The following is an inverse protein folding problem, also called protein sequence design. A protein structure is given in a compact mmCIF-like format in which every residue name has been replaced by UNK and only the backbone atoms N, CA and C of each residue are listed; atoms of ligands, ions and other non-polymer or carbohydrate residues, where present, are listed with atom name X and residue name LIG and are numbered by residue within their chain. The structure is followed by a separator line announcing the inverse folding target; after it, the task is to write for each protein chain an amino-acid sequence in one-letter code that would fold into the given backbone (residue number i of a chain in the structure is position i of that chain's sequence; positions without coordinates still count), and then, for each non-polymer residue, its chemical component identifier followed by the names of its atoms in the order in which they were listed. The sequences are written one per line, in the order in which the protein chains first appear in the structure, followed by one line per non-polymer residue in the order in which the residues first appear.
data_IF_422238212837
#
_entry.id   IF_422238212837
#
_cell.length_a   1.000
_cell.length_b   1.000
_cell.length_c   1.000
_cell.angle_alpha   90.00
_cell.angle_beta   90.00
_cell.angle_gamma   90.00
#
_symmetry.space_group_name_H-M   'P 1'
#
loop_
_entity.id
_entity.type
_entity.pdbx_description
1 polymer ?
#
# COMPACT_ATOMS: atom_id res chain seq x y z
N UNK A 1 -41.69 -24.36 -2.36
CA UNK A 1 -40.32 -24.76 -3.11
C UNK A 1 -39.30 -23.58 -2.69
N UNK A 2 -38.23 -24.29 -1.47
CA UNK A 2 -37.06 -22.76 -0.95
C UNK A 2 -35.65 -23.49 -2.02
N UNK A 3 -35.74 -22.60 -2.65
CA UNK A 3 -34.43 -22.99 -3.44
C UNK A 3 -32.92 -21.97 -2.88
N UNK A 4 -32.37 -23.10 -2.31
CA UNK A 4 -31.03 -22.69 -1.64
C UNK A 4 -29.91 -22.27 -2.70
N UNK A 5 -29.60 -20.94 -3.15
CA UNK A 5 -28.93 -20.34 -3.86
C UNK A 5 -27.55 -20.27 -3.50
N UNK A 6 -26.52 -21.04 -3.18
CA UNK A 6 -25.27 -21.20 -2.95
C UNK A 6 -24.10 -19.82 -4.18
N UNK A 7 -23.49 -18.99 -3.48
CA UNK A 7 -22.80 -18.11 -4.25
C UNK A 7 -21.40 -18.67 -4.46
N UNK A 8 -20.71 -18.91 -5.41
CA UNK A 8 -19.25 -19.16 -5.28
C UNK A 8 -18.64 -18.36 -5.77
N UNK A 9 -18.55 -17.02 -4.90
CA UNK A 9 -17.53 -15.30 -5.21
C UNK A 9 -16.02 -15.92 -5.46
N UNK A 10 -15.41 -17.57 -5.29
CA UNK A 10 -14.28 -17.71 -5.32
C UNK A 10 -13.25 -17.12 -6.47
N UNK A 11 -14.03 -17.21 -7.79
CA UNK A 11 -13.34 -17.14 -8.75
C UNK A 11 -13.50 -15.53 -9.70
N UNK A 12 -13.89 -14.86 -8.48
CA UNK A 12 -14.19 -13.73 -9.16
C UNK A 12 -12.67 -12.74 -7.82
N UNK A 13 -13.31 -13.30 -6.25
CA UNK A 13 -11.84 -13.08 -5.51
C UNK A 13 -10.43 -13.51 -5.72
N UNK A 14 -10.34 -14.64 -6.34
CA UNK A 14 -9.14 -15.21 -6.37
C UNK A 14 -8.72 -14.09 -7.88
N UNK A 15 -9.12 -13.47 -8.70
CA UNK A 15 -9.03 -12.55 -10.35
C UNK A 15 -8.49 -11.24 -9.18
N UNK A 16 -9.63 -11.18 -8.39
CA UNK A 16 -9.08 -9.69 -7.61
C UNK A 16 -7.91 -9.28 -6.47
N UNK A 17 -8.03 -10.63 -5.62
CA UNK A 17 -6.80 -10.62 -4.82
C UNK A 17 -5.61 -10.82 -5.87
N UNK A 18 -5.40 -11.53 -6.80
CA UNK A 18 -3.89 -11.52 -7.46
C UNK A 18 -2.94 -10.09 -8.04
N UNK A 19 -4.20 -9.26 -8.53
CA UNK A 19 -3.60 -7.76 -8.95
C UNK A 19 -3.66 -7.15 -8.17
N UNK A 20 -4.49 -6.51 -6.61
CA UNK A 20 -4.30 -6.43 -5.80
C UNK A 20 -2.79 -7.00 -4.43
N UNK A 21 -2.03 -8.23 -5.09
CA UNK A 21 -1.19 -8.40 -4.06
C UNK A 21 -0.16 -8.11 -5.22
N UNK A 22 -0.21 -7.91 -6.05
CA UNK A 22 1.12 -7.29 -7.19
C UNK A 22 1.62 -5.81 -6.72
N UNK A 23 0.14 -4.98 -6.84
CA UNK A 23 0.46 -3.62 -6.26
C UNK A 23 0.66 -3.04 -4.74
N UNK A 24 0.25 -4.45 -4.25
CA UNK A 24 1.19 -3.88 -2.74
C UNK A 24 2.75 -4.08 -2.52
N UNK A 25 3.28 -5.24 -3.73
CA UNK A 25 4.59 -5.64 -3.71
C UNK A 25 4.91 -4.24 -4.33
N UNK A 26 4.15 -3.80 -5.90
CA UNK A 26 5.16 -2.74 -6.18
C UNK A 26 4.83 -1.54 -5.04
N UNK A 27 4.01 -1.35 -4.48
CA UNK A 27 4.37 0.02 -3.24
C UNK A 27 5.40 -0.34 -2.46
N UNK A 28 5.82 -1.52 -2.11
CA UNK A 28 6.98 -2.05 -1.39
C UNK A 28 8.55 -1.70 -2.07
N UNK A 29 8.27 -1.92 -3.58
CA UNK A 29 9.41 -1.99 -4.38
C UNK A 29 9.88 -0.60 -4.69
N UNK A 30 8.89 0.59 -4.46
CA UNK A 30 8.99 1.62 -4.74
C UNK A 30 10.29 2.31 -2.96
N UNK A 31 9.58 1.88 -2.43
CA UNK A 31 11.02 2.03 -1.09
C UNK A 31 12.22 1.61 -1.19
N UNK A 32 12.52 0.45 -2.32
CA UNK A 32 14.16 -0.08 -2.84
C UNK A 32 14.30 0.68 -3.91
N UNK A 33 13.63 1.46 -4.68
CA UNK A 33 14.55 2.69 -5.62
C UNK A 33 14.89 3.42 -5.06
N UNK A 34 16.86 3.66 -5.29
CA UNK A 34 17.69 4.82 -5.15
C UNK A 34 17.53 6.37 -4.83
N UNK A 35 17.51 6.72 -4.16
CA UNK A 35 17.27 8.21 -3.54
C UNK A 35 17.78 9.20 -4.84
N UNK A 36 18.16 8.63 -6.18
CA UNK A 36 18.53 9.78 -7.06
C UNK A 36 17.38 10.29 -7.59
N UNK A 37 16.25 9.56 -7.68
CA UNK A 37 15.20 9.80 -8.61
C UNK A 37 14.02 9.80 -7.99
N UNK A 38 14.22 10.65 -6.76
CA UNK A 38 12.88 10.79 -5.55
C UNK A 38 11.33 11.30 -6.66
N UNK A 39 11.48 12.01 -7.54
CA UNK A 39 9.92 12.35 -8.36
C UNK A 39 9.65 11.26 -8.63
N UNK A 40 10.08 10.45 -9.37
CA UNK A 40 9.68 8.89 -9.75
C UNK A 40 9.41 7.77 -9.24
N UNK A 41 9.73 7.81 -7.79
CA UNK A 41 9.33 7.32 -6.49
C UNK A 41 7.76 7.60 -6.48
N UNK A 42 7.44 8.69 -5.96
CA UNK A 42 6.38 9.58 -6.15
C UNK A 42 5.20 9.10 -6.89
N UNK A 43 5.71 9.19 -8.25
CA UNK A 43 4.76 9.21 -9.05
C UNK A 43 4.19 7.97 -9.18
N UNK A 44 5.12 6.90 -8.95
CA UNK A 44 4.82 5.15 -9.43
C UNK A 44 3.51 5.11 -8.25
N UNK A 45 4.41 5.75 -6.83
CA UNK A 45 3.25 5.16 -5.99
C UNK A 45 1.59 5.87 -5.81
N UNK A 46 1.54 6.75 -6.24
CA UNK A 46 0.72 7.89 -6.94
C UNK A 46 -0.28 6.70 -7.43
N UNK A 47 0.38 6.44 -8.82
CA UNK A 47 -0.25 5.87 -9.84
C UNK A 47 -1.05 4.26 -9.15
N UNK A 48 0.15 3.78 -8.49
CA UNK A 48 -0.67 2.44 -7.89
C UNK A 48 -1.51 2.50 -6.53
N UNK A 49 -1.20 3.93 -6.37
CA UNK A 49 -3.30 4.30 -5.20
C UNK A 49 -4.25 4.17 -5.98
N UNK A 50 -3.89 4.88 -7.41
CA UNK A 50 -5.09 5.44 -8.10
C UNK A 50 -5.27 3.77 -9.07
N UNK A 51 -4.61 2.85 -9.53
CA UNK A 51 -5.12 1.31 -10.17
C UNK A 51 -5.67 0.52 -8.73
N UNK A 52 -5.19 0.77 -7.90
CA UNK A 52 -6.16 0.00 -6.48
C UNK A 52 -6.98 0.62 -6.31
N UNK A 53 -7.68 1.67 -6.16
CA UNK A 53 -8.95 2.30 -6.15
C UNK A 53 -9.98 2.33 -7.14
N UNK A 54 -9.46 1.89 -8.18
CA UNK A 54 -9.56 1.74 -9.58
C UNK A 54 -10.18 0.52 -9.85
N UNK A 55 -9.17 -0.73 -9.19
CA UNK A 55 -10.10 -2.23 -8.75
C UNK A 55 -11.27 -2.21 -7.65
N UNK A 56 -11.13 -1.17 -6.57
CA UNK A 56 -11.84 -1.10 -5.54
C UNK A 56 -13.35 -0.99 -6.02
N UNK A 57 -13.29 0.56 -6.95
CA UNK A 57 -14.58 0.60 -7.44
C UNK A 57 -15.22 -0.58 -8.50
N UNK A 58 -14.32 -1.15 -9.09
CA UNK A 58 -14.62 -2.28 -10.18
C UNK A 58 -15.64 -3.16 -9.40
N UNK A 59 -14.73 -3.76 -8.63
CA UNK A 59 -15.40 -4.69 -8.01
C UNK A 59 -16.46 -4.60 -6.91
N UNK A 60 -17.04 -3.06 -6.36
CA UNK A 60 -18.04 -2.51 -5.91
C UNK A 60 -19.39 -2.65 -6.58
N UNK A 61 -18.99 -2.32 -7.90
CA UNK A 61 -19.96 -2.55 -9.35
C UNK A 61 -20.33 -4.26 -9.42
N UNK A 62 -19.22 -4.58 -9.85
CA UNK A 62 -19.62 -5.92 -9.94
C UNK A 62 -20.56 -6.92 -9.35
N UNK A 63 -20.48 -6.37 -7.42
CA UNK A 63 -20.94 -6.94 -6.37
C UNK A 63 -22.54 -5.93 -6.25
N UNK A 64 -23.57 -6.26 -6.08
CA UNK A 64 -24.94 -5.53 -5.53
C UNK A 64 -24.62 -4.42 -4.65
N UNK A 65 -25.15 -3.30 -4.64
CA UNK A 65 -24.41 -2.30 -3.43
C UNK A 65 -25.53 -3.38 -2.41
N UNK A 66 -24.71 -3.27 -1.54
CA UNK A 66 -25.43 -4.22 -0.26
C UNK A 66 -25.14 -3.14 0.94
N UNK A 67 -25.93 -2.82 1.61
CA UNK A 67 -25.59 -1.94 2.57
C UNK A 67 -24.54 -2.42 4.04
N UNK A 68 -24.24 -3.36 3.80
CA UNK A 68 -23.22 -4.22 4.72
C UNK A 68 -21.76 -4.09 4.11
N UNK A 69 -20.93 -3.69 5.12
CA UNK A 69 -19.28 -3.54 4.90
C UNK A 69 -18.81 -5.33 4.36
N UNK A 70 -18.65 -5.22 3.36
CA UNK A 70 -18.01 -6.93 3.24
C UNK A 70 -16.41 -6.60 3.05
N UNK A 71 -16.32 -8.31 3.32
CA UNK A 71 -14.73 -8.40 3.65
C UNK A 71 -13.91 -8.25 2.73
N UNK A 72 -14.22 -7.68 1.47
CA UNK A 72 -13.33 -7.23 0.56
C UNK A 72 -13.04 -5.76 0.46
N UNK A 73 -14.04 -4.68 0.63
CA UNK A 73 -13.85 -3.70 0.95
C UNK A 73 -12.96 -2.92 1.94
N UNK A 74 -12.69 -4.12 3.50
CA UNK A 74 -12.41 -3.91 4.47
C UNK A 74 -10.68 -4.10 3.92
N UNK A 75 -10.28 -4.83 3.16
CA UNK A 75 -9.05 -5.18 2.38
C UNK A 75 -8.89 -4.32 1.20
N UNK A 76 -9.83 -3.95 0.64
CA UNK A 76 -9.06 -2.90 -0.06
C UNK A 76 -8.92 -1.57 0.31
N UNK A 77 -9.75 -1.06 1.50
CA UNK A 77 -9.10 0.24 2.60
C UNK A 77 -8.31 0.11 3.09
N UNK A 78 -7.67 -0.95 3.68
CA UNK A 78 -6.64 -1.18 4.83
C UNK A 78 -5.26 -0.63 3.12
N UNK A 79 -5.59 -1.58 2.40
CA UNK A 79 -4.42 -1.45 1.49
C UNK A 79 -4.28 0.07 0.89
N UNK A 80 -5.32 0.66 0.38
CA UNK A 80 -5.43 2.24 0.00
C UNK A 80 -4.90 3.16 1.10
N UNK A 81 -4.53 2.68 2.33
CA UNK A 81 -4.34 3.51 3.69
C UNK A 81 -2.75 3.29 3.67
N UNK A 82 -2.85 2.15 3.54
CA UNK A 82 -1.07 1.36 4.02
C UNK A 82 -0.02 2.38 2.56
N UNK A 83 -1.19 2.38 1.33
CA UNK A 83 -0.39 2.93 -0.07
C UNK A 83 0.02 5.07 0.58
N UNK A 84 -1.01 5.12 1.27
CA UNK A 84 -1.18 6.56 1.96
C UNK A 84 -0.02 6.77 2.62
N UNK A 85 0.01 6.22 3.75
CA UNK A 85 1.04 6.13 4.38
C UNK A 85 2.30 6.48 3.99
N UNK A 86 2.83 5.08 2.74
CA UNK A 86 4.07 5.39 2.05
C UNK A 86 4.62 6.65 1.47
N UNK A 87 3.09 7.21 0.52
CA UNK A 87 3.02 8.61 0.06
C UNK A 87 3.91 9.78 0.73
N UNK A 88 2.69 10.21 2.18
CA UNK A 88 2.89 10.48 3.06
C UNK A 88 4.76 10.37 3.25
N UNK A 89 5.44 9.52 3.79
CA UNK A 89 6.84 9.12 4.03
C UNK A 89 7.54 9.76 2.93
N UNK A 90 7.43 9.52 1.49
CA UNK A 90 7.71 9.83 0.56
C UNK A 90 7.87 11.91 0.22
N UNK A 91 6.93 12.31 0.63
CA UNK A 91 7.00 13.37 0.93
C UNK A 91 7.51 14.06 2.31
N UNK A 92 7.35 13.63 2.95
CA UNK A 92 8.60 14.10 4.14
C UNK A 92 9.90 13.96 3.65
N UNK A 93 10.47 13.03 3.22
CA UNK A 93 11.97 12.67 2.97
C UNK A 93 12.19 13.77 1.81
N UNK A 94 11.41 14.13 1.03
CA UNK A 94 11.49 15.21 0.22
C UNK A 94 11.66 16.38 0.76
N UNK A 95 10.95 16.85 1.17
CA UNK A 95 10.49 18.23 2.06
C UNK A 95 11.64 18.03 2.76
N UNK A 96 12.55 17.54 3.84
CA UNK A 96 13.84 17.40 4.68
C UNK A 96 14.65 17.49 3.73
N UNK A 97 14.73 17.26 2.50
CA UNK A 97 15.95 16.96 1.61
C UNK A 97 16.23 18.15 0.89
N UNK A 98 14.97 18.67 0.92
CA UNK A 98 14.78 20.45 -0.10
C UNK A 98 15.11 21.16 1.09
N UNK A 99 15.08 20.96 2.29
CA UNK A 99 15.32 21.80 3.28
C UNK A 99 16.72 21.94 3.50
N UNK A 100 17.53 20.73 3.47
CA UNK A 100 18.95 20.54 3.57
C UNK A 100 19.75 21.40 2.64
N UNK A 101 18.89 20.65 1.37
CA UNK A 101 19.98 21.70 -0.24
C UNK A 101 19.74 23.05 0.26
N UNK A 102 18.68 23.17 0.94
CA UNK A 102 18.58 25.63 0.45
C UNK A 102 19.19 25.57 1.80
N UNK A 103 19.73 25.00 2.61
CA UNK A 103 20.93 25.27 3.79
C UNK A 103 22.34 24.95 3.34
N UNK A 104 22.31 23.96 2.64
CA UNK A 104 23.89 23.81 1.64
C UNK A 104 24.21 24.98 1.07
N UNK A 105 23.25 25.17 0.00
CA UNK A 105 24.05 26.56 -1.02
C UNK A 105 24.15 27.81 -0.33
N UNK A 106 23.76 28.29 1.35
CA UNK A 106 24.01 29.04 1.94
C UNK A 106 25.82 28.53 3.06
N UNK A 107 26.02 27.51 2.70
CA UNK A 107 27.54 26.87 3.45
C UNK A 107 28.14 25.98 2.55
N UNK A 108 28.94 26.21 2.27
CA UNK A 108 29.97 25.65 1.19
C UNK A 108 30.50 24.73 2.14
N UNK A 109 30.92 23.13 1.96
CA UNK A 109 31.52 22.09 2.23
C UNK A 109 31.84 22.39 3.37
N UNK A 110 31.55 21.23 4.01
CA UNK A 110 31.83 19.97 4.79
C UNK A 110 31.30 19.10 5.21
N UNK A 111 31.50 17.78 4.95
CA UNK A 111 31.73 16.57 5.54
C UNK A 111 30.71 16.65 7.03
N UNK A 112 29.39 15.81 6.83
CA UNK A 112 28.82 15.06 7.92
C UNK A 112 27.91 13.85 6.87
N UNK A 113 28.61 12.61 6.35
CA UNK A 113 27.35 11.51 5.88
C UNK A 113 27.44 10.44 6.59
N UNK A 114 26.16 10.76 7.89
CA UNK A 114 26.52 9.57 8.89
C UNK A 114 24.77 10.12 9.24
N UNK A 115 24.08 10.15 8.68
CA UNK A 115 22.28 9.84 9.52
C UNK A 115 21.45 9.70 8.03
N UNK A 116 21.67 9.61 7.23
CA UNK A 116 21.07 9.24 5.89
C UNK A 116 20.42 7.83 5.52
N UNK A 117 21.15 7.23 6.51
CA UNK A 117 21.38 5.21 6.27
C UNK A 117 20.70 4.57 7.61
N UNK A 118 19.82 4.77 8.89
CA UNK A 118 19.31 4.07 9.42
C UNK A 118 17.70 4.28 9.45
N UNK A 119 16.86 5.95 9.27
CA UNK A 119 16.13 5.96 8.65
C UNK A 119 15.33 4.99 7.48
N UNK A 120 15.73 5.12 6.64
CA UNK A 120 15.07 4.17 5.80
C UNK A 120 15.40 2.97 5.75
N UNK A 121 16.05 2.37 6.67
CA UNK A 121 16.53 1.19 7.28
C UNK A 121 15.17 0.41 8.10
N UNK A 122 15.25 1.08 8.94
CA UNK A 122 14.08 1.19 10.10
C UNK A 122 12.59 1.01 9.86
N UNK A 123 12.45 2.48 8.22
CA UNK A 123 11.07 2.28 7.99
C UNK A 123 10.90 1.01 6.54
N UNK A 124 12.16 0.68 6.05
CA UNK A 124 11.98 -0.61 5.13
C UNK A 124 11.72 -1.48 5.72
N UNK A 125 11.87 -1.56 7.23
CA UNK A 125 11.54 -3.21 7.87
C UNK A 125 9.74 -3.09 8.84
N UNK A 126 9.61 -1.39 9.13
CA UNK A 126 8.50 -1.58 10.02
C UNK A 126 7.34 -1.66 8.91
N UNK A 127 7.44 -1.45 7.41
CA UNK A 127 6.38 -0.94 7.06
C UNK A 127 6.02 -2.26 6.25
N UNK A 128 6.51 -3.22 6.11
CA UNK A 128 6.47 -4.77 5.46
C UNK A 128 5.89 -5.18 6.61
N UNK A 129 6.02 -5.20 7.74
CA UNK A 129 6.15 -6.25 9.05
C UNK A 129 4.54 -5.32 9.29
N UNK A 130 4.07 -4.27 9.31
CA UNK A 130 2.88 -3.73 9.65
C UNK A 130 2.04 -4.38 7.94
N UNK A 131 2.35 -4.41 7.05
CA UNK A 131 1.31 -5.34 5.65
C UNK A 131 1.43 -6.60 6.08
N UNK A 132 2.42 -7.19 6.53
CA UNK A 132 2.31 -8.87 6.51
C UNK A 132 1.38 -9.17 8.30
N UNK A 133 1.23 -8.33 9.38
CA UNK A 133 0.83 -8.54 10.56
C UNK A 133 -1.16 -8.30 10.28
N UNK A 134 -1.46 -7.55 8.77
CA UNK A 134 -2.70 -7.04 8.35
C UNK A 134 -3.05 -8.10 7.53
N UNK A 135 -1.94 -8.47 7.01
CA UNK A 135 -2.21 -9.90 6.32
C UNK A 135 -2.57 -10.60 7.11
N UNK A 136 -1.82 -11.34 7.23
CA UNK A 136 -2.19 -12.46 8.46
C UNK A 136 -3.21 -12.34 9.43
N UNK A 137 -3.45 -11.05 9.82
CA UNK A 137 -4.93 -10.69 10.64
C UNK A 137 -5.99 -11.28 9.43
N UNK A 138 -6.18 -10.20 8.75
CA UNK A 138 -7.16 -10.79 7.41
C UNK A 138 -7.36 -11.98 7.33
N UNK A 139 -6.48 -12.74 7.02
CA UNK A 139 -6.11 -14.37 6.38
C UNK A 139 -6.71 -15.29 7.79
N UNK A 140 -6.60 -14.83 9.18
CA UNK A 140 -7.26 -15.74 10.48
C UNK A 140 -8.10 -15.20 10.35
N UNK A 141 -9.03 -13.91 9.88
CA UNK A 141 -10.62 -13.66 10.14
C UNK A 141 -11.13 -14.52 8.45
N UNK A 142 -10.59 -14.68 7.52
CA UNK A 142 -11.32 -14.93 6.51
C UNK A 142 -11.24 -16.94 6.74
N UNK A 143 -9.87 -17.14 7.01
CA UNK A 143 -10.18 -18.41 7.86
C UNK A 143 -11.71 -18.84 8.62
N UNK A 144 -11.37 -18.18 9.29
CA UNK A 144 -12.25 -17.73 10.46
C UNK A 144 -13.69 -18.50 10.13
N UNK A 145 -14.16 -17.29 9.02
CA UNK A 145 -15.32 -16.90 8.59
C UNK A 145 -16.02 -18.29 7.76
N UNK A 146 -15.18 -19.08 6.92
CA UNK A 146 -14.95 -20.23 6.20
C UNK A 146 -15.07 -21.46 6.91
N UNK A 147 -14.56 -21.81 8.32
CA UNK A 147 -14.75 -22.71 9.20
C UNK A 147 -16.43 -22.78 10.24
N UNK A 148 -16.34 -21.65 10.85
CA UNK A 148 -17.50 -21.41 11.10
C UNK A 148 -18.99 -21.41 10.00
#
# INVERSE_FOLDING_TARGET
VHFTLSRLPTYILVSTFLPSFMLIVVGYATLFLNASLEQERLTVSLTTMLVLYTLFSNISDLLPKTSYIKMVDIWFLSCIFLIFCIIVFHVTVKNFNRENIVFSISKDKSHFNLDRFDINFLFKLIFPIFTLMLLILFWSIMIFQIYM
#
